data_IF_485472439675
#
_entry.id   IF_485472439675
#
_cell.length_a   1.000
_cell.length_b   1.000
_cell.length_c   1.000
_cell.angle_alpha   90.00
_cell.angle_beta   90.00
_cell.angle_gamma   90.00
#
_symmetry.space_group_name_H-M   'P 1'
#
loop_
_entity.id
_entity.type
_entity.pdbx_description
1 polymer ?
#
# COMPACT_ATOMS: atom_id res chain seq x y z
N UNK A 1 -19.04 -2.68 -39.24
CA UNK A 1 -18.56 -2.84 -37.73
C UNK A 1 -19.78 -2.44 -36.76
N UNK A 2 -20.29 -3.54 -35.76
CA UNK A 2 -21.25 -3.97 -35.33
C UNK A 2 -21.47 -1.97 -33.74
N UNK A 3 -22.43 -1.70 -33.95
CA UNK A 3 -22.60 -0.23 -33.29
C UNK A 3 -22.76 -1.42 -31.45
N UNK A 4 -21.70 -1.22 -31.21
CA UNK A 4 -21.76 -1.50 -29.30
C UNK A 4 -22.40 -0.46 -28.42
N UNK A 5 -24.03 -1.18 -28.11
CA UNK A 5 -24.64 -0.31 -27.13
C UNK A 5 -23.66 -0.54 -25.88
N UNK A 6 -23.71 1.08 -25.62
CA UNK A 6 -23.21 1.48 -24.25
C UNK A 6 -23.69 1.37 -23.12
N UNK A 7 -22.63 -0.26 -22.22
CA UNK A 7 -23.03 -0.55 -21.10
C UNK A 7 -23.20 0.35 -20.14
N UNK A 8 -24.75 0.69 -19.15
CA UNK A 8 -24.30 0.91 -18.30
C UNK A 8 -23.63 0.71 -17.03
N UNK A 9 -23.23 1.31 -16.76
CA UNK A 9 -21.41 1.34 -15.17
C UNK A 9 -22.73 0.92 -14.39
N UNK A 10 -22.27 -0.57 -13.98
CA UNK A 10 -22.89 -0.63 -12.50
C UNK A 10 -22.01 0.09 -11.31
N UNK A 11 -22.66 0.00 -10.09
CA UNK A 11 -22.01 0.87 -9.15
C UNK A 11 -20.68 0.46 -8.22
N UNK A 12 -20.46 -1.08 -8.29
CA UNK A 12 -19.36 -1.30 -8.01
C UNK A 12 -18.24 -0.77 -9.38
N UNK A 13 -18.37 -0.45 -10.21
CA UNK A 13 -17.48 -0.20 -11.56
C UNK A 13 -16.80 1.88 -10.95
N UNK A 14 -18.08 2.04 -10.80
CA UNK A 14 -17.41 3.46 -10.20
C UNK A 14 -16.57 3.79 -9.10
N UNK A 15 -16.78 2.64 -8.55
CA UNK A 15 -16.12 2.62 -7.17
C UNK A 15 -14.46 2.56 -7.86
N UNK A 16 -14.47 1.46 -8.43
CA UNK A 16 -12.44 1.47 -8.94
C UNK A 16 -12.10 2.44 -9.41
N UNK A 17 -12.82 3.28 -10.40
CA UNK A 17 -12.08 4.23 -11.12
C UNK A 17 -12.09 5.90 -10.08
N UNK A 18 -13.17 5.50 -9.41
CA UNK A 18 -12.89 6.92 -8.02
C UNK A 18 -11.73 6.53 -7.08
N UNK A 19 -11.54 5.37 -7.14
CA UNK A 19 -10.25 4.67 -6.02
C UNK A 19 -8.91 5.00 -6.72
N UNK A 20 -9.02 5.19 -8.04
CA UNK A 20 -8.02 5.33 -9.12
C UNK A 20 -7.35 6.19 -8.97
N UNK A 21 -8.30 7.64 -9.32
CA UNK A 21 -8.28 8.85 -9.24
C UNK A 21 -8.30 9.36 -7.65
N UNK A 22 -7.79 8.72 -6.58
CA UNK A 22 -8.02 8.91 -5.00
C UNK A 22 -8.99 10.38 -4.94
N UNK A 23 -10.27 9.80 -5.24
CA UNK A 23 -11.46 10.98 -4.94
C UNK A 23 -11.44 12.53 -5.50
N UNK A 24 -10.63 12.53 -6.39
CA UNK A 24 -10.36 13.43 -6.84
C UNK A 24 -10.08 14.08 -8.25
N UNK A 25 -10.79 14.91 -9.04
CA UNK A 25 -10.39 14.97 -10.58
C UNK A 25 -8.97 15.11 -10.88
N UNK A 26 -8.69 14.08 -11.68
CA UNK A 26 -7.22 14.14 -12.43
C UNK A 26 -6.97 15.66 -12.91
N UNK A 27 -7.61 16.29 -13.49
CA UNK A 27 -7.42 17.57 -14.22
C UNK A 27 -7.95 18.62 -13.65
N UNK A 28 -8.66 18.99 -12.53
CA UNK A 28 -8.77 20.02 -11.89
C UNK A 28 -8.90 20.12 -10.30
N UNK A 29 -8.18 18.84 -10.07
CA UNK A 29 -8.35 18.60 -8.58
C UNK A 29 -9.36 19.07 -7.31
N UNK A 30 -10.89 19.00 -8.38
CA UNK A 30 -12.23 19.20 -6.99
C UNK A 30 -12.31 18.06 -6.66
N UNK A 31 -13.12 17.97 -5.59
CA UNK A 31 -13.85 16.36 -4.80
C UNK A 31 -14.49 15.82 -6.20
N UNK A 32 -14.56 15.25 -6.09
CA UNK A 32 -15.56 14.58 -6.67
C UNK A 32 -16.77 13.77 -6.24
N UNK A 33 -16.82 13.87 -4.29
CA UNK A 33 -17.86 13.89 -3.57
C UNK A 33 -18.01 15.01 -2.82
N UNK A 34 -19.37 15.28 -2.70
CA UNK A 34 -19.60 15.92 -1.55
C UNK A 34 -20.36 15.38 -0.61
N UNK A 35 -20.44 15.92 0.51
CA UNK A 35 -21.46 15.72 1.55
C UNK A 35 -22.31 16.79 2.17
N UNK A 36 -23.96 16.17 1.59
CA UNK A 36 -25.07 16.99 1.56
C UNK A 36 -25.17 16.72 3.26
N UNK A 37 -26.26 17.16 3.92
CA UNK A 37 -26.96 17.15 5.02
C UNK A 37 -27.23 15.81 5.30
N UNK A 38 -28.23 14.64 4.61
CA UNK A 38 -28.23 13.47 4.42
C UNK A 38 -27.80 12.51 3.56
N UNK A 39 -26.98 12.81 2.96
CA UNK A 39 -26.49 12.12 1.48
C UNK A 39 -25.40 12.27 0.60
N UNK A 40 -24.66 11.68 0.65
CA UNK A 40 -23.42 11.77 -0.29
C UNK A 40 -23.76 11.97 -1.59
N UNK A 41 -23.09 13.18 -2.19
CA UNK A 41 -23.61 13.53 -3.66
C UNK A 41 -22.62 13.37 -4.65
N UNK A 42 -22.80 12.84 -5.70
CA UNK A 42 -21.68 11.92 -6.67
C UNK A 42 -21.47 13.44 -7.98
N UNK A 43 -20.14 14.22 -7.78
CA UNK A 43 -20.09 14.91 -8.10
C UNK A 43 -18.95 14.77 -9.84
N UNK A 44 -18.62 13.77 -10.04
CA UNK A 44 -18.11 13.09 -10.89
C UNK A 44 -19.03 12.08 -11.96
N UNK A 45 -18.24 12.15 -13.42
CA UNK A 45 -19.44 11.29 -14.41
C UNK A 45 -17.86 10.57 -14.71
N UNK A 46 -18.18 9.15 -15.72
CA UNK A 46 -17.03 8.39 -16.36
C UNK A 46 -17.13 8.63 -17.54
N UNK A 47 -15.79 9.38 -17.97
CA UNK A 47 -15.66 9.46 -19.73
C UNK A 47 -14.58 8.20 -19.98
N UNK A 48 -15.28 8.30 -21.04
CA UNK A 48 -14.65 7.62 -22.39
C UNK A 48 -13.34 8.39 -23.02
N UNK A 49 -12.16 8.00 -22.65
CA UNK A 49 -11.00 8.78 -23.67
C UNK A 49 -10.61 8.81 -24.52
N UNK A 50 -10.90 7.39 -25.65
CA UNK A 50 -11.48 7.43 -26.56
C UNK A 50 -12.91 6.62 -26.78
N UNK A 51 -13.63 8.06 -27.80
CA UNK A 51 -14.87 7.75 -27.49
C UNK A 51 -16.12 6.30 -27.70
N UNK A 52 -16.28 5.65 -27.10
CA UNK A 52 -17.22 4.37 -27.59
C UNK A 52 -18.20 4.52 -29.13
N UNK A 53 -18.82 6.12 -29.59
CA UNK A 53 -19.17 6.33 -30.44
C UNK A 53 -18.71 7.64 -30.66
N UNK A 54 -17.09 7.71 -32.04
CA UNK A 54 -16.66 8.52 -32.16
C UNK A 54 -18.02 9.75 -33.15
N UNK A 55 -18.19 10.86 -33.02
CA UNK A 55 -18.55 11.93 -33.97
C UNK A 55 -17.54 11.75 -34.85
N UNK A 56 -18.60 12.24 -36.34
CA UNK A 56 -17.44 12.70 -37.39
C UNK A 56 -16.18 13.71 -37.41
N UNK A 57 -16.60 14.73 -36.05
CA UNK A 57 -15.69 15.72 -35.09
C UNK A 57 -14.64 14.85 -34.70
N UNK A 58 -15.03 14.15 -33.89
CA UNK A 58 -13.97 12.87 -33.14
C UNK A 58 -12.84 12.41 -34.13
N UNK A 59 -13.46 11.87 -35.11
CA UNK A 59 -12.93 11.35 -36.22
C UNK A 59 -11.76 12.00 -36.88
N UNK A 60 -11.79 12.81 -36.87
CA UNK A 60 -11.11 14.58 -37.45
C UNK A 60 -10.21 14.61 -36.51
N UNK A 61 -10.00 14.67 -35.37
CA UNK A 61 -9.45 15.44 -34.44
C UNK A 61 -8.71 14.14 -34.03
N UNK A 62 -9.04 12.90 -33.80
CA UNK A 62 -8.39 11.61 -33.70
C UNK A 62 -7.83 10.93 -34.72
N UNK A 63 -7.50 11.47 -36.14
CA UNK A 63 -7.26 11.00 -37.21
C UNK A 63 -5.53 10.51 -36.69
N UNK A 64 -5.36 9.45 -37.24
CA UNK A 64 -4.56 8.75 -36.78
C UNK A 64 -4.09 8.11 -35.17
N UNK A 65 -5.15 8.13 -34.69
CA UNK A 65 -4.65 7.78 -33.59
C UNK A 65 -5.78 6.09 -33.59
N UNK A 66 -5.08 4.87 -32.78
CA UNK A 66 -5.03 3.66 -32.77
C UNK A 66 -6.33 3.64 -31.97
N UNK A 67 -7.78 3.23 -32.37
CA UNK A 67 -8.65 2.84 -30.98
C UNK A 67 -8.38 1.70 -29.85
N UNK A 68 -8.48 1.86 -28.92
CA UNK A 68 -8.05 0.61 -28.12
C UNK A 68 -8.98 -0.78 -28.69
N UNK A 69 -8.15 -1.69 -28.24
CA UNK A 69 -8.85 -3.20 -28.33
C UNK A 69 -9.57 -3.30 -27.81
N UNK A 70 -10.61 -3.10 -26.21
CA UNK A 70 -11.45 -2.65 -25.93
C UNK A 70 -11.95 -1.56 -25.52
N UNK A 71 -12.86 -0.61 -26.36
CA UNK A 71 -13.52 0.23 -25.81
C UNK A 71 -14.46 0.70 -24.88
N UNK A 72 -14.74 -0.64 -24.00
CA UNK A 72 -15.26 -0.29 -22.36
C UNK A 72 -14.32 -1.21 -21.68
N UNK A 73 -12.79 -0.57 -21.78
CA UNK A 73 -11.96 -1.62 -20.79
C UNK A 73 -11.92 -0.55 -19.48
N UNK A 74 -11.36 -0.80 -18.62
CA UNK A 74 -10.91 0.51 -17.61
C UNK A 74 -9.95 1.28 -17.44
N UNK A 75 -9.20 1.04 -18.40
CA UNK A 75 -7.91 1.93 -19.21
C UNK A 75 -8.50 2.57 -20.19
N UNK A 76 -9.35 2.91 -20.30
CA UNK A 76 -10.20 3.68 -21.50
C UNK A 76 -11.12 3.99 -20.85
N UNK A 77 -11.34 4.40 -19.69
CA UNK A 77 -11.61 5.07 -18.86
C UNK A 77 -12.00 5.83 -17.48
N UNK A 78 -12.01 6.88 -17.58
CA UNK A 78 -11.65 7.72 -16.53
C UNK A 78 -12.97 8.48 -15.21
N UNK A 79 -12.88 8.49 -14.00
CA UNK A 79 -13.55 9.67 -13.26
C UNK A 79 -13.40 11.15 -13.39
N UNK A 80 -13.91 12.11 -13.95
CA UNK A 80 -14.01 13.43 -14.03
C UNK A 80 -15.22 14.09 -13.29
N UNK A 81 -14.68 15.23 -13.03
CA UNK A 81 -16.08 16.44 -12.52
C UNK A 81 -16.47 16.31 -13.46
N UNK A 82 -17.81 17.16 -13.63
CA UNK A 82 -19.35 17.20 -14.63
C UNK A 82 -18.23 18.38 -15.51
N UNK A 83 -17.73 19.15 -15.29
CA UNK A 83 -17.15 20.48 -15.33
C UNK A 83 -16.24 20.01 -16.84
N UNK A 84 -15.45 18.95 -16.15
CA UNK A 84 -13.68 18.47 -17.36
C UNK A 84 -14.35 17.70 -18.03
N UNK A 85 -15.35 16.75 -17.78
CA UNK A 85 -16.09 15.83 -18.35
C UNK A 85 -16.58 16.66 -19.60
N UNK A 86 -17.41 17.36 -19.14
CA UNK A 86 -18.58 18.18 -20.40
C UNK A 86 -17.23 18.89 -21.36
N UNK A 87 -16.13 19.80 -20.69
CA UNK A 87 -15.66 20.55 -21.68
C UNK A 87 -14.59 19.05 -22.61
N UNK A 88 -14.03 18.23 -22.58
CA UNK A 88 -13.54 17.34 -22.91
C UNK A 88 -14.34 16.43 -24.03
N UNK A 89 -15.75 16.30 -23.92
CA UNK A 89 -16.84 16.01 -24.83
C UNK A 89 -16.71 16.96 -25.70
N UNK A 90 -16.79 18.20 -25.05
CA UNK A 90 -17.45 18.88 -26.14
C UNK A 90 -16.67 19.86 -27.05
N UNK A 91 -15.96 20.25 -26.65
CA UNK A 91 -13.77 20.83 -27.18
C UNK A 91 -12.93 20.31 -26.99
N UNK A 92 -13.46 18.50 -27.63
CA UNK A 92 -12.62 17.69 -27.84
C UNK A 92 -11.28 18.74 -28.70
N UNK A 93 -9.73 18.29 -28.33
CA UNK A 93 -8.79 18.61 -29.46
C UNK A 93 -7.93 17.70 -29.32
N UNK A 94 -6.88 17.22 -30.00
CA UNK A 94 -5.84 16.41 -29.97
C UNK A 94 -5.03 16.55 -28.88
N UNK A 95 -4.80 17.49 -28.41
CA UNK A 95 -3.88 18.17 -27.20
C UNK A 95 -4.14 17.71 -25.86
N UNK A 96 -5.56 17.94 -25.63
CA UNK A 96 -6.81 17.11 -24.80
C UNK A 96 -7.21 15.72 -24.14
N UNK A 97 -6.80 15.34 -25.66
CA UNK A 97 -6.92 13.05 -25.91
C UNK A 97 -5.39 12.65 -25.19
N UNK A 98 -4.53 13.58 -25.85
CA UNK A 98 -3.07 13.15 -25.32
C UNK A 98 -2.58 13.32 -23.54
N UNK A 99 -3.74 14.89 -23.22
CA UNK A 99 -3.29 14.51 -21.40
C UNK A 99 -4.05 13.93 -21.06
N UNK A 100 -5.03 13.77 -21.74
CA UNK A 100 -5.93 12.88 -20.63
C UNK A 100 -5.52 11.13 -20.35
N UNK A 101 -5.43 11.09 -21.84
CA UNK A 101 -4.49 9.11 -21.68
C UNK A 101 -3.40 9.15 -21.28
N UNK A 102 -2.47 10.52 -21.33
CA UNK A 102 -1.03 10.40 -20.29
C UNK A 102 -1.15 10.01 -18.97
N UNK A 103 -2.48 11.37 -18.11
CA UNK A 103 -2.77 11.22 -17.42
C UNK A 103 -3.52 9.90 -16.72
N UNK A 104 -4.35 9.42 -18.00
CA UNK A 104 -5.06 7.93 -17.26
C UNK A 104 -3.72 6.77 -17.13
N UNK A 105 -3.11 7.00 -18.25
CA UNK A 105 -1.75 5.27 -18.12
C UNK A 105 -0.82 6.16 -16.76
N UNK A 106 -0.60 6.90 -16.45
CA UNK A 106 0.09 7.18 -14.95
C UNK A 106 -0.70 6.39 -13.82
N UNK A 107 -2.04 7.50 -14.12
CA UNK A 107 -2.90 6.27 -13.13
C UNK A 107 -3.22 4.99 -12.79
N UNK A 108 -2.97 4.27 -13.91
CA UNK A 108 -3.47 2.85 -14.06
C UNK A 108 -2.38 1.94 -13.39
N UNK A 109 -0.76 2.97 -14.09
CA UNK A 109 0.10 2.44 -13.58
C UNK A 109 0.48 2.09 -11.99
N UNK A 110 0.33 3.79 -11.66
CA UNK A 110 0.23 4.25 -9.84
C UNK A 110 -1.37 3.00 -9.45
N UNK A 111 -2.18 2.93 -10.03
CA UNK A 111 -3.38 1.69 -9.10
C UNK A 111 -3.11 0.41 -9.22
N UNK A 112 -1.94 0.02 -9.98
CA UNK A 112 -1.57 -1.10 -10.31
C UNK A 112 -0.73 -1.67 -9.33
N UNK A 113 0.45 -0.16 -9.02
CA UNK A 113 1.53 -0.69 -8.27
C UNK A 113 0.55 -0.57 -6.54
N UNK A 114 -0.35 0.58 -6.34
CA UNK A 114 -0.80 0.68 -5.19
C UNK A 114 -1.72 -0.94 -5.31
N UNK A 115 -2.47 -1.72 -6.20
CA UNK A 115 -2.97 -3.07 -5.88
C UNK A 115 -1.71 -4.31 -5.71
N UNK A 116 -0.62 -4.10 -6.27
CA UNK A 116 0.60 -5.01 -6.05
C UNK A 116 0.88 -4.89 -5.26
N UNK A 117 0.95 -3.74 -4.74
CA UNK A 117 1.26 -3.18 -2.89
C UNK A 117 0.26 -4.01 -1.68
N UNK A 118 -1.13 -4.37 -2.15
CA UNK A 118 -2.12 -4.46 -1.31
C UNK A 118 -2.06 -5.95 -1.54
N UNK A 119 -1.48 -6.69 -2.76
CA UNK A 119 -1.16 -7.93 -3.07
C UNK A 119 0.39 -8.37 -2.35
N UNK A 120 1.18 -7.67 -2.14
CA UNK A 120 1.95 -8.09 -0.94
C UNK A 120 1.60 -8.40 0.08
N UNK A 121 0.99 -9.89 -0.12
CA UNK A 121 1.09 -10.61 1.10
C UNK A 121 2.08 -10.75 1.91
N UNK A 122 2.48 -10.51 3.31
CA UNK A 122 2.98 -10.87 4.04
C UNK A 122 3.12 -12.66 3.92
N UNK A 123 4.45 -12.94 3.57
CA UNK A 123 4.73 -14.04 3.38
C UNK A 123 3.86 -15.32 4.21
N UNK A 124 2.79 -16.16 3.64
CA UNK A 124 2.33 -17.07 4.95
C UNK A 124 3.38 -17.52 6.16
N UNK A 125 4.80 -17.77 5.48
CA UNK A 125 5.96 -18.01 6.28
C UNK A 125 5.79 -16.90 7.70
N UNK A 126 5.81 -15.21 7.41
CA UNK A 126 5.82 -14.81 8.33
C UNK A 126 4.66 -14.87 9.61
N UNK A 127 3.72 -15.50 9.34
CA UNK A 127 1.91 -16.20 9.73
C UNK A 127 3.27 -17.65 10.29
N UNK A 128 3.59 -18.59 9.74
CA UNK A 128 3.92 -19.42 10.78
C UNK A 128 5.55 -19.12 11.70
N UNK A 129 5.53 -18.41 11.20
CA UNK A 129 6.75 -18.09 12.65
C UNK A 129 6.35 -17.23 13.33
N UNK A 130 4.94 -16.80 13.21
CA UNK A 130 4.17 -15.98 14.50
C UNK A 130 3.61 -17.30 15.03
N UNK A 131 3.09 -18.03 13.92
CA UNK A 131 2.13 -19.18 15.01
C UNK A 131 3.72 -20.13 15.46
N UNK A 132 5.11 -20.37 15.51
CA UNK A 132 5.95 -21.13 16.20
C UNK A 132 6.24 -20.02 17.11
N UNK A 133 6.65 -18.95 17.16
CA UNK A 133 6.66 -18.49 18.73
C UNK A 133 5.52 -17.82 19.90
N UNK A 134 4.60 -18.30 19.02
CA UNK A 134 3.21 -18.16 19.78
C UNK A 134 3.27 -19.69 20.62
N UNK A 135 3.60 -20.54 20.02
CA UNK A 135 3.88 -21.58 20.67
C UNK A 135 4.63 -22.53 21.25
N UNK A 136 6.00 -21.88 21.49
CA UNK A 136 7.41 -21.74 22.25
C UNK A 136 6.82 -22.14 23.69
N UNK A 137 7.13 -23.25 24.64
CA UNK A 137 7.04 -23.04 26.15
C UNK A 137 8.77 -22.37 26.41
N UNK A 138 8.36 -21.98 27.63
CA UNK A 138 9.38 -21.61 28.65
C UNK A 138 10.71 -22.25 28.41
N UNK A 139 11.06 -23.61 28.31
CA UNK A 139 12.00 -24.03 28.03
C UNK A 139 13.01 -23.93 27.00
N UNK A 140 11.94 -23.58 25.99
CA UNK A 140 12.89 -24.11 24.35
C UNK A 140 13.29 -22.23 24.25
N UNK A 141 12.29 -21.54 25.14
CA UNK A 141 13.17 -20.26 25.03
C UNK A 141 14.41 -19.72 25.45
N UNK A 142 14.98 -20.60 26.60
CA UNK A 142 15.91 -20.63 27.79
C UNK A 142 17.50 -21.05 26.97
N UNK A 143 17.24 -22.30 26.08
CA UNK A 143 18.21 -22.69 25.17
C UNK A 143 18.64 -21.36 24.58
N UNK A 144 18.07 -20.61 23.66
CA UNK A 144 18.56 -19.79 22.53
C UNK A 144 19.03 -18.17 23.44
N UNK A 145 17.95 -18.13 24.69
CA UNK A 145 18.99 -16.87 25.58
C UNK A 145 20.37 -16.62 25.63
N UNK A 146 21.05 -17.93 25.87
CA UNK A 146 22.54 -18.38 26.08
C UNK A 146 23.37 -18.18 24.74
N UNK A 147 22.59 -17.20 23.56
CA UNK A 147 23.38 -17.37 22.53
C UNK A 147 23.64 -15.93 21.57
N UNK A 148 23.00 -15.01 22.19
CA UNK A 148 23.48 -13.60 21.74
C UNK A 148 22.76 -12.62 22.76
N UNK A 149 23.60 -11.95 22.37
CA UNK A 149 23.39 -10.26 23.18
C UNK A 149 24.33 -9.39 22.94
N UNK A 150 24.02 -8.98 21.40
CA UNK A 150 25.06 -7.47 21.84
C UNK A 150 23.59 -6.92 21.53
N UNK A 151 22.55 -5.84 22.62
CA UNK A 151 21.85 -5.31 22.22
C UNK A 151 22.14 -3.15 22.04
N UNK A 152 23.38 -3.17 21.77
CA UNK A 152 24.30 -2.51 21.29
C UNK A 152 23.21 -1.36 20.40
N UNK A 153 22.68 -2.32 19.53
CA UNK A 153 22.00 -1.56 18.60
C UNK A 153 20.77 -0.68 18.55
N UNK A 154 19.68 -1.16 19.63
CA UNK A 154 18.59 -0.60 20.07
C UNK A 154 19.00 0.90 21.08
N UNK A 155 20.04 1.14 21.47
CA UNK A 155 20.33 2.15 22.36
C UNK A 155 21.26 2.75 21.68
N UNK A 156 21.52 2.83 20.16
CA UNK A 156 21.90 3.71 19.21
C UNK A 156 20.59 4.23 18.16
N UNK A 157 19.45 3.38 18.78
CA UNK A 157 18.41 4.11 17.79
C UNK A 157 16.97 4.88 18.55
N UNK A 158 17.00 4.40 19.58
CA UNK A 158 16.15 4.75 20.45
C UNK A 158 16.41 6.06 21.64
N UNK A 159 15.44 7.12 21.74
CA UNK A 159 16.28 8.13 22.54
C UNK A 159 15.82 8.04 23.52
N UNK A 160 16.54 8.49 24.99
CA UNK A 160 16.11 7.79 26.25
C UNK A 160 15.01 8.72 26.80
N UNK A 161 14.16 9.76 25.93
CA UNK A 161 13.04 9.93 26.75
C UNK A 161 11.71 9.18 26.72
N UNK A 162 12.35 7.85 25.14
CA UNK A 162 11.60 6.58 25.53
C UNK A 162 12.06 5.30 25.90
N UNK A 163 12.03 6.05 27.22
CA UNK A 163 12.62 4.89 28.09
C UNK A 163 11.99 3.42 28.53
N UNK A 164 10.66 3.86 28.46
CA UNK A 164 9.59 2.72 28.89
C UNK A 164 9.56 1.68 27.74
N UNK A 165 9.63 2.14 26.22
CA UNK A 165 9.73 1.76 25.24
C UNK A 165 11.09 0.45 24.69
N UNK A 166 12.06 1.70 24.76
CA UNK A 166 13.40 0.79 25.34
C UNK A 166 13.77 -0.46 25.31
N UNK A 167 13.37 -0.01 26.95
CA UNK A 167 12.61 -1.71 27.76
C UNK A 167 12.68 -2.61 27.16
N UNK A 168 11.26 -2.07 26.95
CA UNK A 168 10.45 -3.14 26.47
C UNK A 168 11.30 -3.66 25.28
N UNK A 169 11.91 -3.08 24.65
CA UNK A 169 12.30 -3.83 22.83
C UNK A 169 13.76 -4.79 23.17
N UNK A 170 14.10 -4.19 24.49
CA UNK A 170 15.17 -4.96 24.82
C UNK A 170 15.16 -6.26 25.80
N UNK A 171 14.00 -6.11 26.32
CA UNK A 171 13.25 -7.46 26.96
C UNK A 171 12.99 -8.44 26.10
N UNK A 172 11.93 -7.99 24.65
CA UNK A 172 11.63 -8.75 23.80
C UNK A 172 13.08 -9.28 22.90
N UNK A 173 13.55 -8.50 22.69
CA UNK A 173 14.97 -9.00 21.91
C UNK A 173 16.06 -9.99 22.87
N UNK A 174 15.92 -9.61 24.28
CA UNK A 174 16.78 -10.69 24.89
C UNK A 174 16.30 -11.67 25.03
N UNK A 175 15.04 -11.62 24.91
CA UNK A 175 14.11 -13.29 24.98
C UNK A 175 13.78 -13.79 24.03
N UNK A 176 13.64 -13.01 22.71
CA UNK A 176 13.45 -13.97 21.10
C UNK A 176 13.96 -13.99 20.62
N UNK A 177 14.92 -13.11 20.44
CA UNK A 177 15.80 -13.02 18.87
C UNK A 177 16.16 -13.78 18.34
N UNK A 178 16.78 -15.32 19.21
CA UNK A 178 17.51 -16.30 18.77
C UNK A 178 16.68 -17.15 18.33
N UNK A 179 15.36 -17.22 18.92
CA UNK A 179 14.21 -17.89 18.06
C UNK A 179 13.56 -17.35 16.82
N UNK A 180 13.38 -16.02 16.65
CA UNK A 180 13.07 -15.45 15.73
C UNK A 180 13.74 -15.72 14.44
N UNK A 181 15.50 -15.17 14.65
CA UNK A 181 16.27 -15.39 14.03
C UNK A 181 16.76 -16.63 13.68
N UNK A 182 16.55 -17.98 14.05
CA UNK A 182 16.79 -19.35 13.68
C UNK A 182 15.75 -19.82 12.51
N UNK A 183 14.28 -18.99 13.40
CA UNK A 183 12.82 -19.71 12.30
C UNK A 183 13.31 -18.79 10.86
N UNK A 184 13.93 -17.93 10.50
CA UNK A 184 14.30 -16.61 9.67
C UNK A 184 15.18 -17.66 9.00
N UNK A 185 16.56 -18.21 9.47
CA UNK A 185 17.55 -18.74 8.65
C UNK A 185 16.70 -20.42 8.39
N UNK A 186 15.59 -20.88 9.20
CA UNK A 186 15.50 -22.21 8.68
C UNK A 186 14.65 -22.14 7.26
N UNK A 187 13.69 -21.11 7.19
CA UNK A 187 12.63 -20.54 6.19
C UNK A 187 14.01 -20.23 4.98
N UNK A 188 14.55 -19.50 5.09
CA UNK A 188 15.39 -19.48 3.80
C UNK A 188 16.52 -20.55 3.65
N UNK A 189 16.81 -21.15 4.54
CA UNK A 189 17.34 -22.68 4.00
C UNK A 189 17.00 -23.27 3.01
N UNK A 190 15.29 -23.34 2.60
CA UNK A 190 14.64 -24.00 1.97
C UNK A 190 14.17 -22.92 0.59
N UNK A 191 15.08 -22.16 0.67
CA UNK A 191 15.84 -21.56 -0.60
C UNK A 191 14.75 -20.06 -1.42
N UNK A 192 14.33 -19.55 -0.60
CA UNK A 192 13.46 -18.28 -0.81
C UNK A 192 13.60 -17.33 -0.15
N UNK A 193 15.15 -16.54 -0.08
CA UNK A 193 15.26 -15.65 0.46
C UNK A 193 14.33 -14.44 1.27
N UNK A 194 13.49 -15.24 2.42
CA UNK A 194 12.29 -15.11 2.45
C UNK A 194 12.23 -13.22 3.83
N UNK A 195 13.45 -14.22 4.58
CA UNK A 195 13.94 -12.96 5.87
C UNK A 195 13.99 -11.73 4.97
N UNK A 196 14.49 -11.29 3.68
CA UNK A 196 15.46 -10.42 2.78
C UNK A 196 14.02 -9.47 2.21
N UNK A 197 12.58 -10.15 1.81
CA UNK A 197 11.50 -10.22 1.62
C UNK A 197 10.88 -9.60 2.51
N UNK A 198 10.70 -10.11 3.62
CA UNK A 198 10.04 -9.21 4.97
C UNK A 198 10.63 -8.32 5.46
N UNK A 199 11.74 -8.04 5.81
CA UNK A 199 12.52 -7.05 6.16
C UNK A 199 12.10 -6.11 5.29
N UNK A 200 12.25 -6.30 3.88
CA UNK A 200 12.00 -5.04 2.99
C UNK A 200 10.49 -4.47 3.01
N UNK A 201 9.65 -5.27 3.38
CA UNK A 201 8.12 -5.52 3.40
C UNK A 201 8.18 -4.47 4.74
N UNK A 202 8.33 -4.76 6.05
CA UNK A 202 8.69 -3.98 7.27
C UNK A 202 9.15 -2.57 7.36
N UNK A 203 10.61 -2.61 6.59
CA UNK A 203 11.42 -1.22 6.47
C UNK A 203 10.30 -0.19 5.59
N UNK A 204 9.37 -0.97 4.40
CA UNK A 204 8.64 0.01 3.91
C UNK A 204 7.22 0.57 4.17
N UNK A 205 6.98 -0.55 5.39
CA UNK A 205 5.97 0.39 6.40
C UNK A 205 6.30 1.01 7.59
N UNK A 206 7.48 1.03 7.94
CA UNK A 206 7.63 2.11 8.51
C UNK A 206 8.27 3.03 8.29
N UNK A 207 8.56 3.33 6.84
CA UNK A 207 8.84 4.14 6.12
C UNK A 207 7.84 5.34 5.82
N UNK A 208 6.34 4.42 5.42
CA UNK A 208 5.09 5.58 5.30
C UNK A 208 4.47 5.88 6.31
N UNK A 209 4.59 5.36 7.77
CA UNK A 209 4.50 5.77 8.87
C UNK A 209 4.77 7.14 8.92
N UNK A 210 6.46 6.76 9.16
CA UNK A 210 7.63 7.84 9.31
C UNK A 210 7.21 8.53 9.09
N UNK A 211 6.48 9.28 7.60
CA UNK A 211 6.31 10.43 6.95
C UNK A 211 5.42 11.64 7.27
N UNK A 212 4.52 10.72 8.23
CA UNK A 212 3.94 11.51 9.15
C UNK A 212 3.57 11.45 10.55
N UNK A 213 3.86 10.32 10.85
CA UNK A 213 4.68 10.67 12.59
C UNK A 213 5.82 10.65 12.92
N UNK A 214 6.14 11.23 14.16
CA UNK A 214 7.71 10.63 14.41
C UNK A 214 8.03 10.73 15.84
N UNK A 215 6.75 10.21 16.50
CA UNK A 215 6.62 10.32 17.85
C UNK A 215 6.88 8.26 17.82
N UNK A 216 8.29 7.99 18.06
CA UNK A 216 8.30 6.27 17.58
C UNK A 216 7.56 5.73 18.65
N UNK A 217 6.99 5.70 19.75
CA UNK A 217 5.78 5.03 20.65
C UNK A 217 4.42 5.10 19.82
N UNK A 218 4.17 5.88 19.13
CA UNK A 218 2.75 5.80 18.00
C UNK A 218 3.49 5.31 16.76
N UNK A 219 4.93 5.52 16.36
CA UNK A 219 5.30 4.62 15.02
C UNK A 219 5.34 3.32 15.59
N UNK A 220 5.90 2.98 16.36
CA UNK A 220 5.50 1.28 16.99
C UNK A 220 4.46 0.66 17.35
N UNK A 221 3.21 1.33 17.78
CA UNK A 221 2.14 0.68 18.24
C UNK A 221 1.49 0.61 16.97
N UNK A 222 1.58 1.83 15.89
CA UNK A 222 1.05 1.52 14.10
C UNK A 222 1.81 0.10 13.46
N UNK A 223 2.54 -0.16 13.77
CA UNK A 223 3.19 -0.91 12.96
C UNK A 223 3.14 -2.04 13.62
N UNK A 224 2.77 -2.60 15.06
CA UNK A 224 1.80 -3.26 15.84
C UNK A 224 0.67 -3.73 15.72
N UNK A 225 0.28 -2.74 15.19
CA UNK A 225 -1.64 -3.02 14.68
C UNK A 225 -1.56 -3.46 13.16
N UNK A 226 -0.55 -3.11 12.36
CA UNK A 226 -0.66 -3.17 11.24
C UNK A 226 -0.25 -4.79 11.06
N UNK A 227 0.41 -4.61 11.63
CA UNK A 227 1.34 -6.78 11.76
C UNK A 227 -0.02 -7.30 12.33
N UNK A 228 -0.56 -7.24 13.09
CA UNK A 228 -1.70 -7.93 13.86
C UNK A 228 -3.14 -7.82 12.58
N UNK A 229 -3.22 -6.72 11.93
CA UNK A 229 -4.26 -6.94 11.28
C UNK A 229 -4.02 -7.92 10.26
N UNK A 230 -2.64 -7.68 9.75
CA UNK A 230 -1.99 -8.87 8.71
C UNK A 230 -2.25 -10.50 9.01
N UNK A 231 -1.48 -10.27 10.68
CA UNK A 231 -1.67 -12.06 10.71
C UNK A 231 -2.30 -12.74 11.82
N UNK A 232 -3.23 -11.69 12.19
CA UNK A 232 -4.12 -12.21 12.98
C UNK A 232 -4.07 -12.59 14.32
N UNK A 233 -2.79 -11.83 14.57
CA UNK A 233 -1.82 -12.75 16.06
C UNK A 233 -2.09 -11.44 17.40
N UNK A 234 -2.10 -11.94 18.53
CA UNK A 234 -1.42 -11.35 19.53
C UNK A 234 -0.98 -10.48 19.44
N UNK A 235 -1.37 -9.25 20.27
CA UNK A 235 -0.20 -7.75 20.18
C UNK A 235 0.99 -8.07 21.02
N UNK A 236 0.70 -8.72 22.00
CA UNK A 236 2.63 -9.79 22.49
C UNK A 236 3.19 -10.08 21.57
N UNK A 237 2.80 -11.44 20.81
CA UNK A 237 3.63 -11.25 19.55
C UNK A 237 4.06 -10.48 18.31
N UNK A 238 3.24 -9.66 17.96
CA UNK A 238 3.60 -8.56 16.90
C UNK A 238 4.58 -7.72 17.66
N UNK A 239 4.43 -7.39 19.04
CA UNK A 239 5.58 -6.45 19.42
C UNK A 239 7.02 -7.02 19.62
N UNK A 240 7.07 -8.26 19.87
CA UNK A 240 8.37 -9.46 19.65
C UNK A 240 8.44 -9.21 18.33
N UNK A 241 8.09 -9.59 17.19
CA UNK A 241 8.41 -9.41 16.08
C UNK A 241 9.07 -8.14 15.28
N UNK A 242 8.26 -6.78 16.19
CA UNK A 242 8.46 -5.73 15.76
C UNK A 242 9.79 -5.12 16.45
N UNK A 243 10.12 -5.38 17.72
CA UNK A 243 11.26 -5.50 18.38
C UNK A 243 12.26 -5.93 17.53
N UNK A 244 12.34 -7.17 17.09
CA UNK A 244 13.14 -8.16 16.15
C UNK A 244 13.80 -7.31 15.18
N UNK A 245 12.84 -6.37 14.15
CA UNK A 245 13.30 -5.85 12.95
C UNK A 245 13.71 -4.53 13.64
N UNK A 246 13.65 -3.72 15.19
CA UNK A 246 14.18 -2.87 15.16
C UNK A 246 15.72 -2.92 15.87
N UNK A 247 16.12 -4.13 15.98
CA UNK A 247 17.32 -4.72 16.73
C UNK A 247 18.17 -4.55 15.16
N UNK A 248 17.45 -5.70 14.39
CA UNK A 248 18.03 -5.86 13.01
C UNK A 248 18.69 -4.91 11.74
N UNK A 249 17.96 -3.56 12.07
CA UNK A 249 18.22 -2.34 11.23
C UNK A 249 17.36 -2.62 10.20
N UNK A 250 15.68 -3.20 10.33
CA UNK A 250 14.69 -2.89 8.74
C UNK A 250 14.04 -1.42 9.31
N UNK A 251 14.26 -0.86 11.02
CA UNK A 251 12.70 -0.18 11.46
C UNK A 251 13.68 0.84 12.55
N UNK A 252 13.68 1.93 12.59
CA UNK A 252 14.07 3.16 12.88
C UNK A 252 15.80 3.12 12.41
N UNK A 253 15.92 4.80 11.81
CA UNK A 253 16.69 5.25 11.60
C UNK A 253 17.84 5.34 12.93
N UNK A 254 19.22 5.31 12.99
CA UNK A 254 19.66 5.81 14.10
C UNK A 254 19.59 7.35 14.22
N UNK A 255 20.20 7.25 15.79
CA UNK A 255 20.05 8.94 16.07
C UNK A 255 21.50 9.69 15.56
N UNK A 256 21.12 10.41 14.45
CA UNK A 256 22.30 11.43 14.14
C UNK A 256 23.03 11.73 15.68
N UNK A 257 24.39 11.81 15.71
CA UNK A 257 24.71 12.59 16.26
C UNK A 257 25.16 13.92 16.08
#
# INVERSE_FOLDING_TARGET
MTMSNRKSITENNDILHLEEVDMMCPLCKKSLLSFGVSRTNKDFQIAHIFPCNPTSSDLTVLKGITPPINIESFENKIALCKDCHWDYDHNKTLDKYHNLNSVKKQLVDDFNGRRNLLKLDLEDEIIDIIRKISSLNDDELTEDIKLNYDAIKVDRKIDPKYKVLKRRIKDDVSLYFGVVRREFETIDCLGLRKFEQISYQMRNAYLKISEREKDKEKIFNHLVSWLKLKTETEDCICQVIISFFIQDCEIYDEITK
#
